data_IF_395592664077
#
_entry.id   IF_395592664077
#
_cell.length_a   1.000
_cell.length_b   1.000
_cell.length_c   1.000
_cell.angle_alpha   90.00
_cell.angle_beta   90.00
_cell.angle_gamma   90.00
#
_symmetry.space_group_name_H-M   'P 1'
#
loop_
_entity.id
_entity.type
_entity.pdbx_description
1 polymer ?
#
# COMPACT_ATOMS: atom_id res chain seq x y z
N UNK A 1 -2.73 17.74 -2.13
CA UNK A 1 -3.40 16.38 -2.11
C UNK A 1 -3.25 16.34 -4.34
N UNK A 2 -2.80 15.46 -4.63
CA UNK A 2 -3.16 14.88 -6.23
C UNK A 2 -4.38 14.44 -6.44
N UNK A 3 -4.94 14.97 -7.54
CA UNK A 3 -6.05 14.09 -8.38
C UNK A 3 -5.23 12.85 -9.21
N UNK A 4 -5.72 11.75 -8.93
CA UNK A 4 -5.38 10.38 -9.39
C UNK A 4 -5.46 10.22 -10.58
N UNK A 5 -7.04 10.23 -10.48
CA UNK A 5 -7.99 9.73 -11.67
C UNK A 5 -9.61 10.88 -11.24
N UNK A 6 -10.30 10.33 -11.48
CA UNK A 6 -11.65 10.66 -11.75
C UNK A 6 -12.31 10.35 -10.02
N UNK A 7 -12.66 11.18 -9.09
CA UNK A 7 -12.59 10.27 -7.65
C UNK A 7 -11.79 9.52 -6.76
N UNK A 8 -10.66 10.02 -7.60
CA UNK A 8 -9.56 9.48 -6.38
C UNK A 8 -8.37 9.98 -6.21
N UNK A 9 -7.97 10.84 -4.74
CA UNK A 9 -6.61 11.28 -4.83
C UNK A 9 -5.80 10.82 -4.22
N UNK A 10 -4.30 11.32 -3.89
CA UNK A 10 -3.36 10.71 -3.45
C UNK A 10 -2.76 11.53 -2.31
N UNK A 11 -2.62 11.53 -1.44
CA UNK A 11 -1.72 12.10 0.03
C UNK A 11 0.08 11.57 -0.20
N UNK A 12 0.87 12.32 -0.19
CA UNK A 12 1.87 11.79 -0.06
C UNK A 12 2.68 12.43 1.13
N UNK A 13 3.08 12.06 2.18
CA UNK A 13 3.62 12.03 3.36
C UNK A 13 4.91 11.37 3.64
N UNK A 14 5.46 11.77 4.65
CA UNK A 14 6.47 11.06 5.49
C UNK A 14 8.24 11.66 4.76
N UNK A 15 9.24 10.58 4.72
CA UNK A 15 10.56 11.37 4.56
C UNK A 15 10.71 11.38 3.20
N UNK A 16 10.22 12.32 2.50
CA UNK A 16 10.93 12.79 1.10
C UNK A 16 9.47 12.14 0.27
N UNK A 17 8.23 12.07 0.97
CA UNK A 17 6.94 12.24 0.13
C UNK A 17 7.35 10.56 -0.30
N UNK A 18 7.68 9.62 0.63
CA UNK A 18 7.83 8.27 0.18
C UNK A 18 6.46 7.66 0.67
N UNK A 19 5.55 7.80 1.28
CA UNK A 19 4.43 6.81 1.79
C UNK A 19 3.53 7.37 0.84
N UNK A 20 2.31 6.94 0.57
CA UNK A 20 1.02 7.24 0.02
C UNK A 20 0.00 6.52 0.86
N UNK A 21 -1.15 7.56 0.68
CA UNK A 21 -2.22 7.28 1.26
C UNK A 21 -3.73 7.42 -0.23
N UNK A 22 -4.23 7.11 -0.18
CA UNK A 22 -5.42 7.15 -1.04
C UNK A 22 -6.60 7.21 -0.53
N UNK A 23 -7.41 8.68 -1.39
CA UNK A 23 -8.37 8.43 -1.11
C UNK A 23 -9.84 8.71 -2.33
N UNK A 24 -10.73 7.64 -2.02
CA UNK A 24 -11.74 7.22 -2.79
C UNK A 24 -13.13 7.83 -2.82
N UNK A 25 -13.88 8.43 -3.67
CA UNK A 25 -15.01 8.76 -3.09
C UNK A 25 -15.92 7.89 -3.44
N UNK A 26 -17.01 7.85 -1.74
CA UNK A 26 -17.54 6.58 -1.34
C UNK A 26 -19.47 6.47 -2.03
N UNK A 27 -19.40 7.79 -2.96
CA UNK A 27 -20.69 7.94 -3.52
C UNK A 27 -21.76 8.75 -3.10
N UNK A 28 -21.57 8.61 -1.52
CA UNK A 28 -22.45 9.42 -0.73
C UNK A 28 -21.89 10.78 0.22
N UNK A 29 -20.55 11.47 0.02
CA UNK A 29 -20.21 13.08 0.71
C UNK A 29 -19.36 12.63 1.00
N UNK A 30 -17.98 11.57 0.95
CA UNK A 30 -17.33 11.30 1.48
C UNK A 30 -16.49 10.33 1.24
N UNK A 31 -14.99 10.05 1.62
CA UNK A 31 -14.58 9.11 1.49
C UNK A 31 -13.77 7.75 1.48
N UNK A 32 -13.56 6.88 1.04
CA UNK A 32 -12.71 5.45 1.83
C UNK A 32 -11.25 5.79 1.74
N UNK A 33 -10.89 5.90 2.85
CA UNK A 33 -9.14 5.92 2.81
C UNK A 33 -8.59 4.54 2.07
N UNK A 34 -7.71 3.97 1.56
CA UNK A 34 -6.77 3.19 0.88
C UNK A 34 -5.63 3.36 1.48
N UNK A 35 -4.83 2.44 2.43
CA UNK A 35 -3.93 2.37 2.77
C UNK A 35 -4.07 3.48 4.40
N UNK A 36 -3.10 3.36 5.52
CA UNK A 36 -3.24 4.33 6.17
C UNK A 36 -2.04 5.00 6.58
N UNK A 37 -1.02 4.75 5.86
CA UNK A 37 0.46 5.79 5.51
C UNK A 37 1.33 5.26 6.90
N UNK A 38 2.15 6.32 7.08
CA UNK A 38 2.85 6.62 9.05
C UNK A 38 2.03 6.77 9.85
N UNK A 39 2.38 7.00 10.83
CA UNK A 39 1.68 7.70 11.86
C UNK A 39 2.25 9.27 12.21
N UNK A 40 3.04 9.70 11.53
CA UNK A 40 3.56 10.99 11.08
C UNK A 40 2.56 12.15 10.23
N UNK A 41 1.60 11.02 9.36
CA UNK A 41 0.83 11.62 8.61
C UNK A 41 -0.66 12.13 8.92
N UNK A 42 -0.72 11.35 9.92
CA UNK A 42 -2.03 11.72 10.71
C UNK A 42 -2.96 13.03 10.90
N UNK A 43 -1.97 14.01 11.32
CA UNK A 43 -2.49 15.20 11.03
C UNK A 43 -3.23 15.60 9.35
N UNK A 44 -2.01 14.89 8.72
CA UNK A 44 -2.58 15.36 7.30
C UNK A 44 -2.95 14.53 6.42
N UNK A 45 -3.35 13.08 6.70
CA UNK A 45 -5.11 12.74 6.50
C UNK A 45 -6.05 12.97 7.09
N UNK A 46 -5.95 13.48 8.16
CA UNK A 46 -7.92 14.02 9.16
C UNK A 46 -7.90 14.93 8.36
N UNK A 47 -6.70 16.17 7.80
CA UNK A 47 -7.32 17.30 7.37
C UNK A 47 -7.80 17.15 5.55
N UNK A 48 -7.59 16.22 5.02
CA UNK A 48 -7.49 15.95 3.94
C UNK A 48 -8.81 15.45 3.71
N UNK A 49 -9.15 14.38 4.30
CA UNK A 49 -10.45 13.77 4.69
C UNK A 49 -11.37 14.30 4.90
N UNK A 50 -11.38 15.70 5.85
CA UNK A 50 -12.24 16.39 6.14
C UNK A 50 -12.45 17.35 5.16
N UNK A 51 -11.78 17.65 4.37
CA UNK A 51 -11.69 18.70 3.04
C UNK A 51 -12.59 17.71 1.70
N UNK A 52 -12.51 16.22 2.20
CA UNK A 52 -13.48 15.38 1.31
C UNK A 52 -14.58 14.90 1.77
N UNK A 53 -15.35 15.56 3.13
CA UNK A 53 -16.19 15.19 3.44
C UNK A 53 -16.29 14.24 4.68
N UNK A 54 -15.29 14.04 5.27
CA UNK A 54 -15.09 13.03 5.89
C UNK A 54 -14.60 11.57 5.34
N UNK A 55 -13.31 10.75 6.23
CA UNK A 55 -13.22 9.61 5.85
C UNK A 55 -14.30 8.48 6.76
N UNK A 56 -14.91 7.68 6.30
CA UNK A 56 -16.10 6.96 6.13
C UNK A 56 -15.76 5.15 6.64
N UNK A 57 -14.51 5.19 5.88
CA UNK A 57 -13.76 3.80 6.42
C UNK A 57 -12.58 3.94 5.85
N UNK A 58 -11.41 3.32 6.51
CA UNK A 58 -10.62 2.75 6.17
C UNK A 58 -10.23 1.50 5.49
N UNK A 59 -9.65 1.25 4.70
CA UNK A 59 -8.91 -0.11 3.90
C UNK A 59 -7.91 -0.08 3.64
N UNK A 60 -7.01 -1.02 4.92
CA UNK A 60 -5.84 -1.30 4.47
C UNK A 60 -5.15 -2.20 3.57
N UNK A 61 -4.57 -1.92 2.22
CA UNK A 61 -3.77 -2.89 1.65
C UNK A 61 -2.92 -3.80 1.91
N UNK A 62 -2.37 -3.73 3.24
CA UNK A 62 -1.81 -4.87 4.28
C UNK A 62 -1.64 -4.21 5.41
N UNK A 63 -1.00 -4.84 6.30
CA UNK A 63 -0.64 -4.51 7.73
C UNK A 63 0.19 -3.77 8.22
N UNK A 64 1.44 -3.67 7.49
CA UNK A 64 3.05 -3.19 7.97
C UNK A 64 2.44 -1.98 8.61
N UNK A 65 3.43 -2.06 9.66
CA UNK A 65 3.27 -0.66 10.69
C UNK A 65 3.37 0.77 10.08
N UNK A 66 3.97 0.78 8.67
CA UNK A 66 3.96 1.67 7.92
C UNK A 66 2.52 2.08 6.69
N UNK A 67 1.98 1.34 6.76
CA UNK A 67 0.53 1.29 6.55
C UNK A 67 -0.74 1.68 7.25
N UNK A 68 -0.58 1.02 8.19
CA UNK A 68 -1.56 1.17 9.33
C UNK A 68 -1.27 2.50 9.90
N UNK A 69 -0.35 3.09 10.26
CA UNK A 69 -0.15 3.98 10.67
C UNK A 69 -0.73 5.11 11.35
N UNK A 70 -2.36 5.83 10.68
CA UNK A 70 -2.83 6.69 10.44
C UNK A 70 -3.96 6.18 11.28
N UNK A 71 -4.27 5.27 11.24
CA UNK A 71 -5.74 4.31 11.21
C UNK A 71 -5.96 4.54 13.07
N UNK A 72 -4.73 4.31 13.75
CA UNK A 72 -5.47 4.37 15.30
C UNK A 72 -6.10 6.04 15.75
N UNK A 73 -5.25 7.33 15.14
CA UNK A 73 -5.74 8.37 15.18
C UNK A 73 -6.83 8.67 14.23
N UNK A 74 -7.85 8.06 13.56
CA UNK A 74 -8.82 8.76 12.75
C UNK A 74 -10.03 7.75 13.44
N UNK A 75 -11.15 8.22 13.32
CA UNK A 75 -12.20 8.01 13.30
C UNK A 75 -13.40 7.44 12.91
N UNK A 76 -13.10 6.17 11.97
CA UNK A 76 -13.41 5.94 11.07
C UNK A 76 -13.01 3.79 11.27
N UNK A 77 -14.19 3.33 10.47
CA UNK A 77 -14.10 1.66 10.90
C UNK A 77 -12.72 1.16 9.64
N UNK A 78 -12.13 -0.01 10.60
CA UNK A 78 -10.97 -0.04 9.57
C UNK A 78 -11.16 -1.57 8.97
N UNK A 79 -11.03 -1.37 8.01
CA UNK A 79 -11.11 -3.19 7.57
C UNK A 79 -9.75 -3.38 6.76
N UNK A 80 -9.31 -4.90 6.57
CA UNK A 80 -8.35 -5.27 5.80
C UNK A 80 -8.60 -6.84 5.27
N UNK A 81 -7.66 -7.52 4.47
CA UNK A 81 -8.04 -8.92 4.45
C UNK A 81 -8.08 -10.06 5.45
N UNK A 82 -8.91 -10.75 5.41
CA UNK A 82 -8.86 -11.80 6.89
C UNK A 82 -7.28 -12.32 7.39
N UNK A 83 -6.54 -12.71 6.17
CA UNK A 83 -5.09 -13.21 6.40
C UNK A 83 -4.43 -12.09 7.22
N UNK A 84 -4.67 -10.76 7.26
CA UNK A 84 -3.78 -9.49 7.94
C UNK A 84 -4.32 -8.91 9.50
N UNK A 85 -5.58 -9.47 9.27
CA UNK A 85 -6.07 -8.93 10.61
C UNK A 85 -5.06 -9.73 12.01
N UNK A 86 -4.22 -10.34 12.03
CA UNK A 86 -3.74 -10.89 12.96
C UNK A 86 -2.83 -10.00 12.97
N UNK A 87 -1.85 -9.59 12.14
CA UNK A 87 -0.74 -8.75 12.60
C UNK A 87 -1.33 -7.22 12.64
N UNK A 88 -2.65 -6.68 11.75
CA UNK A 88 -3.05 -5.37 12.00
C UNK A 88 -3.26 -5.15 13.48
N UNK A 89 -3.60 -6.30 14.06
CA UNK A 89 -4.18 -6.32 15.47
C UNK A 89 -2.97 -6.55 16.92
N UNK A 90 -1.61 -6.80 16.12
CA UNK A 90 -0.88 -6.80 17.02
C UNK A 90 0.25 -5.52 17.24
N UNK A 91 0.75 -5.65 18.47
CA UNK A 91 1.76 -5.06 18.71
C UNK A 91 2.84 -4.62 18.34
N UNK A 92 3.45 -5.84 17.12
CA UNK A 92 4.71 -5.32 16.66
C UNK A 92 4.37 -4.31 15.50
N UNK A 93 5.73 -4.06 15.26
CA UNK A 93 6.04 -2.91 14.02
C UNK A 93 6.42 -3.84 13.13
N UNK A 94 7.11 -4.96 13.32
CA UNK A 94 7.52 -6.29 12.47
C UNK A 94 6.85 -7.53 12.42
N UNK A 95 6.75 -7.89 11.55
CA UNK A 95 5.65 -8.95 10.85
C UNK A 95 6.88 -10.13 10.53
N UNK A 96 6.06 -11.01 11.92
CA UNK A 96 7.15 -12.25 11.84
C UNK A 96 7.50 -12.65 10.75
N UNK A 97 7.44 -12.80 9.46
CA UNK A 97 7.81 -13.30 8.54
C UNK A 97 9.33 -12.53 8.08
N UNK A 98 9.50 -11.33 8.59
CA UNK A 98 10.17 -9.90 8.00
C UNK A 98 11.24 -10.54 8.21
N UNK A 99 12.36 -10.94 7.32
CA UNK A 99 14.18 -10.71 7.43
C UNK A 99 15.27 -9.91 6.98
N UNK A 100 15.12 -9.20 7.88
CA UNK A 100 15.75 -7.66 8.00
C UNK A 100 17.31 -8.33 7.77
N UNK A 101 17.91 -9.52 7.99
CA UNK A 101 18.91 -10.26 7.39
C UNK A 101 19.77 -10.38 6.24
N UNK A 102 18.67 -10.47 5.40
CA UNK A 102 18.49 -10.38 4.25
C UNK A 102 18.91 -9.07 3.05
N UNK A 103 18.69 -7.66 4.18
CA UNK A 103 18.86 -6.51 3.72
C UNK A 103 20.64 -6.68 3.20
N UNK A 104 20.85 -5.93 2.34
CA UNK A 104 22.33 -6.02 1.10
C UNK A 104 23.48 -4.86 1.97
N UNK A 105 22.37 -4.01 2.67
CA UNK A 105 23.46 -2.97 3.50
C UNK A 105 23.33 -2.89 5.11
N UNK A 106 24.28 -3.39 5.39
CA UNK A 106 24.38 -3.38 7.18
C UNK A 106 23.43 -2.13 7.57
N UNK A 107 24.03 -0.60 7.22
CA UNK A 107 23.58 0.42 8.11
C UNK A 107 21.92 0.24 7.77
N UNK A 108 21.54 -0.18 6.95
CA UNK A 108 20.11 -0.31 6.82
C UNK A 108 19.47 -1.15 7.69
N UNK A 109 19.85 -2.01 7.81
CA UNK A 109 19.16 -3.55 8.38
C UNK A 109 19.23 -2.92 10.37
N UNK A 110 20.18 -2.00 10.42
CA UNK A 110 19.91 -1.63 11.80
C UNK A 110 19.12 -0.38 12.57
N UNK A 111 18.53 0.62 10.60
CA UNK A 111 18.06 1.65 10.74
C UNK A 111 16.50 0.80 10.94
N UNK A 112 15.65 0.24 9.71
CA UNK A 112 15.01 -0.05 9.43
C UNK A 112 13.74 -0.66 10.82
N UNK A 113 14.26 -1.26 11.88
CA UNK A 113 13.27 -1.60 13.22
C UNK A 113 13.22 -0.15 13.64
N UNK A 114 13.68 0.89 13.51
CA UNK A 114 13.46 2.01 14.33
C UNK A 114 12.28 2.64 13.01
N UNK A 115 12.55 2.72 11.88
CA UNK A 115 11.85 3.77 11.16
C UNK A 115 10.59 2.95 11.21
N UNK A 116 10.50 1.55 11.11
CA UNK A 116 9.32 0.70 11.51
C UNK A 116 8.50 1.24 12.24
N UNK A 117 9.10 1.02 13.92
CA UNK A 117 8.02 1.53 15.29
C UNK A 117 8.13 3.37 14.86
N UNK A 118 9.03 3.71 14.13
CA UNK A 118 8.70 5.43 14.49
C UNK A 118 7.41 5.58 13.34
N UNK A 119 7.03 4.27 12.12
CA UNK A 119 5.66 4.42 11.17
C UNK A 119 4.26 4.07 12.14
N UNK A 120 5.09 3.52 12.90
CA UNK A 120 3.59 2.45 13.68
C UNK A 120 2.86 3.72 14.50
N UNK A 121 1.21 3.52 14.54
CA UNK A 121 0.15 3.90 15.52
C UNK A 121 0.29 3.11 16.45
N UNK A 122 0.37 1.82 16.49
CA UNK A 122 -0.09 0.56 17.28
C UNK A 122 -0.56 -0.24 16.69
N UNK A 123 -1.37 -1.18 17.54
CA UNK A 123 -2.74 -1.96 17.15
C UNK A 123 -3.71 -1.58 16.54
N UNK A 124 -4.07 -2.34 15.16
CA UNK A 124 -5.33 -1.15 15.19
C UNK A 124 -6.36 -2.54 15.30
N UNK A 125 -7.96 -2.21 15.89
CA UNK A 125 -9.18 -3.11 15.37
C UNK A 125 -9.74 -3.27 14.64
N UNK A 126 -9.97 -4.63 13.69
CA UNK A 126 -10.64 -4.65 12.53
C UNK A 126 -12.20 -4.82 12.76
N UNK A 127 -12.47 -3.72 11.97
CA UNK A 127 -13.61 -3.43 12.33
C UNK A 127 -14.98 -4.53 11.26
N UNK A 128 -13.99 -5.39 10.04
CA UNK A 128 -14.85 -5.87 9.41
C UNK A 128 -13.09 -6.44 8.27
N UNK A 129 -13.91 -7.31 7.44
CA UNK A 129 -12.84 -7.66 6.29
C UNK A 129 -13.19 -7.71 5.01
N UNK A 130 -13.05 -7.86 3.89
CA UNK A 130 -12.61 -7.24 2.23
C UNK A 130 -12.21 -8.66 1.82
N UNK A 131 -12.29 -9.24 1.04
CA UNK A 131 -11.59 -10.08 0.13
C UNK A 131 -11.63 -9.82 -1.47
N UNK A 132 -11.22 -10.80 -2.43
CA UNK A 132 -11.28 -11.21 -3.44
C UNK A 132 -12.19 -10.51 -4.04
N UNK A 133 -12.84 -10.26 -5.19
CA UNK A 133 -13.72 -10.19 -5.53
C UNK A 133 -14.92 -9.18 -5.20
N UNK A 134 -15.00 -8.54 -3.55
CA UNK A 134 -15.69 -7.33 -2.95
C UNK A 134 -15.60 -6.14 -3.53
N UNK A 135 -16.33 -5.41 -3.52
CA UNK A 135 -16.31 -3.97 -3.60
C UNK A 135 -16.24 -3.09 -2.59
N UNK A 136 -15.77 -1.87 -3.35
CA UNK A 136 -14.98 -1.01 -2.34
C UNK A 136 -15.21 0.72 -3.34
N UNK A 137 -16.38 1.30 -3.39
CA UNK A 137 -16.15 2.46 -3.70
C UNK A 137 -15.88 2.03 -5.29
N UNK A 138 -16.66 1.46 -5.67
CA UNK A 138 -16.67 1.21 -7.42
C UNK A 138 -15.64 0.26 -7.97
N UNK A 139 -14.67 -0.09 -6.75
CA UNK A 139 -13.59 -0.82 -7.06
C UNK A 139 -13.69 -2.02 -6.74
N UNK A 140 -13.10 -3.07 -7.66
CA UNK A 140 -12.58 -4.49 -7.09
C UNK A 140 -11.79 -5.15 -6.63
N UNK A 141 -11.88 -5.58 -5.31
CA UNK A 141 -11.04 -6.20 -4.53
C UNK A 141 -9.98 -7.09 -5.19
N UNK A 142 -8.93 -7.03 -5.21
CA UNK A 142 -8.11 -7.91 -5.73
C UNK A 142 -7.25 -8.80 -4.69
N UNK A 143 -7.01 -9.97 -4.29
CA UNK A 143 -5.77 -10.36 -3.54
C UNK A 143 -4.70 -10.59 -4.02
N UNK A 144 -3.66 -9.95 -3.46
CA UNK A 144 -2.04 -10.19 -4.15
C UNK A 144 -1.21 -10.61 -3.43
N UNK A 145 -1.38 -11.78 -2.34
CA UNK A 145 -0.51 -12.32 -1.83
C UNK A 145 0.98 -12.17 -1.80
N UNK A 146 1.77 -12.25 -1.29
CA UNK A 146 3.22 -12.57 -1.40
C UNK A 146 4.10 -11.27 -0.60
N UNK A 147 4.37 -10.50 -0.51
CA UNK A 147 4.47 -8.81 0.28
C UNK A 147 4.25 -9.35 1.77
N UNK A 148 2.86 -9.70 1.93
CA UNK A 148 1.69 -9.91 2.85
C UNK A 148 1.25 -11.28 2.67
N UNK A 149 0.63 -12.07 3.98
CA UNK A 149 -0.74 -13.07 3.23
C UNK A 149 -1.78 -12.57 2.79
N UNK A 150 -2.32 -11.46 3.14
CA UNK A 150 -3.65 -10.41 3.10
C UNK A 150 -3.54 -8.99 2.38
N UNK A 151 -2.42 -9.00 1.37
CA UNK A 151 -1.86 -7.75 0.39
C UNK A 151 -3.31 -8.08 -0.32
N UNK A 152 -3.61 -6.92 -0.42
CA UNK A 152 -4.54 -6.78 -1.27
C UNK A 152 -4.68 -5.49 -2.44
N UNK A 153 -5.32 -5.11 -3.66
CA UNK A 153 -4.93 -3.75 -4.13
C UNK A 153 -6.39 -3.63 -4.52
N UNK A 154 -7.06 -2.57 -5.68
CA UNK A 154 -8.06 -1.82 -5.71
C UNK A 154 -7.83 -1.66 -7.46
N UNK A 155 -8.87 -2.00 -8.37
CA UNK A 155 -8.88 -2.09 -9.45
C UNK A 155 -10.73 -1.77 -10.03
N UNK A 156 -10.22 -0.84 -10.91
CA UNK A 156 -10.74 -0.28 -11.28
C UNK A 156 -11.08 0.10 -12.70
N UNK A 157 -11.96 -1.25 -13.68
CA UNK A 157 -11.45 -1.19 -15.05
C UNK A 157 -11.76 -0.24 -16.01
N UNK A 158 -12.88 0.46 -16.03
CA UNK A 158 -13.64 1.90 -16.49
C UNK A 158 -12.29 2.49 -17.34
N UNK A 159 -11.45 3.10 -16.11
CA UNK A 159 -10.60 4.29 -16.43
C UNK A 159 -8.75 3.20 -16.28
N UNK A 160 -8.88 1.38 -15.97
CA UNK A 160 -7.63 1.12 -15.66
C UNK A 160 -6.68 1.60 -14.43
N UNK A 161 -7.52 2.06 -13.36
CA UNK A 161 -7.03 2.19 -12.08
C UNK A 161 -6.34 0.51 -11.11
N UNK A 162 -5.27 0.67 -10.97
CA UNK A 162 -4.84 -0.16 -9.73
C UNK A 162 -4.19 0.34 -8.83
N UNK A 163 -5.16 0.45 -7.14
CA UNK A 163 -4.15 0.97 -6.11
C UNK A 163 -3.94 -0.07 -5.47
N UNK A 164 -2.48 -0.30 -5.70
CA UNK A 164 -2.13 -2.05 -4.98
C UNK A 164 -1.15 -1.82 -3.42
N UNK A 165 -0.93 -0.86 -3.17
CA UNK A 165 -0.07 -0.96 -1.72
C UNK A 165 1.06 -1.28 -2.37
N UNK A 166 1.64 -2.16 -1.37
CA UNK A 166 2.82 -2.91 -1.88
C UNK A 166 3.20 -4.37 -2.58
N UNK A 167 2.26 -4.35 -3.46
CA UNK A 167 2.15 -5.24 -4.54
C UNK A 167 3.73 -5.02 -5.36
N UNK A 168 4.11 -3.84 -5.56
CA UNK A 168 5.21 -3.33 -6.59
C UNK A 168 5.64 -2.21 -5.71
N UNK A 169 6.81 -1.88 -6.18
CA UNK A 169 7.50 -0.45 -5.69
C UNK A 169 8.32 0.37 -6.59
N UNK A 170 8.33 1.69 -6.96
CA UNK A 170 8.64 2.48 -7.30
C UNK A 170 10.24 3.00 -6.78
N UNK A 171 10.82 1.96 -5.57
CA UNK A 171 11.99 2.64 -4.95
C UNK A 171 12.73 0.91 -4.79
N UNK A 172 13.95 1.38 -4.92
CA UNK A 172 14.79 0.34 -4.39
C UNK A 172 15.04 0.15 -2.48
N UNK A 173 13.97 -0.52 -2.05
CA UNK A 173 13.42 -0.31 -0.29
C UNK A 173 15.26 -0.85 0.33
N UNK A 174 15.45 -2.22 -0.48
CA UNK A 174 16.78 -2.72 -0.16
C UNK A 174 17.94 -1.38 0.21
N UNK A 175 18.15 -0.61 -0.90
CA UNK A 175 18.91 0.55 -0.47
C UNK A 175 18.44 1.92 -0.37
N UNK A 176 17.66 2.31 0.09
CA UNK A 176 15.99 3.69 0.57
C UNK A 176 17.00 4.43 -0.89
N UNK A 177 17.07 3.88 -2.20
CA UNK A 177 17.04 4.93 -3.28
C UNK A 177 15.65 5.01 -4.47
N UNK A 178 15.53 6.26 -5.04
CA UNK A 178 14.74 6.33 -6.21
C UNK A 178 14.49 4.79 -7.18
N UNK A 179 14.49 4.27 -7.97
CA UNK A 179 14.71 3.83 -9.08
C UNK A 179 14.59 4.63 -10.04
N UNK A 180 14.81 4.29 -11.47
CA UNK A 180 14.82 5.11 -12.32
C UNK A 180 13.62 5.78 -12.76
N UNK A 181 13.25 6.46 -13.53
CA UNK A 181 11.55 6.88 -14.59
C UNK A 181 11.48 5.71 -14.71
N UNK A 182 10.03 5.02 -14.46
CA UNK A 182 9.74 4.14 -15.09
C UNK A 182 10.06 3.35 -14.93
N UNK A 183 10.84 2.76 -13.96
CA UNK A 183 10.82 1.03 -13.82
C UNK A 183 10.18 0.79 -11.88
N UNK A 184 10.11 -0.28 -12.16
CA UNK A 184 9.49 -0.81 -10.65
C UNK A 184 10.29 -2.53 -10.52
N UNK A 185 10.08 -2.44 -9.24
CA UNK A 185 10.65 -3.99 -8.62
C UNK A 185 9.51 -4.20 -8.13
N UNK A 186 9.56 -5.91 -7.83
CA UNK A 186 9.17 -6.79 -6.85
C UNK A 186 9.86 -6.25 -5.07
N UNK A 187 8.55 -6.44 -4.11
CA UNK A 187 9.17 -5.84 -2.84
C UNK A 187 10.28 -7.06 -2.75
N UNK A 188 11.48 -6.18 -2.12
CA UNK A 188 12.83 -7.49 -1.52
C UNK A 188 12.08 -8.63 -0.82
N UNK A 189 12.85 -9.72 -0.82
CA UNK A 189 12.68 -10.77 0.28
C UNK A 189 12.64 -10.77 1.43
N UNK A 190 13.96 -9.65 2.20
CA UNK A 190 13.73 -9.26 3.08
C UNK A 190 12.21 -8.50 3.51
N UNK A 191 11.34 -8.10 3.03
CA UNK A 191 10.03 -7.49 3.38
C UNK A 191 8.79 -8.86 3.39
N UNK A 192 9.15 -9.59 2.65
CA UNK A 192 8.64 -10.45 1.81
C UNK A 192 7.89 -11.66 2.66
N UNK A 193 6.53 -11.77 2.77
CA UNK A 193 6.15 -13.20 3.28
C UNK A 193 6.24 -14.51 2.35
N UNK A 194 6.13 -14.12 1.45
CA UNK A 194 6.47 -15.05 -0.11
C UNK A 194 7.06 -14.76 -1.24
N UNK A 195 8.02 -14.68 -1.43
CA UNK A 195 8.91 -13.60 -2.63
C UNK A 195 8.50 -14.52 -3.86
N UNK A 196 8.18 -15.62 -3.87
CA UNK A 196 7.84 -16.32 -5.34
C UNK A 196 6.32 -15.60 -4.97
N UNK A 197 5.41 -15.82 -4.60
CA UNK A 197 3.71 -15.09 -4.55
C UNK A 197 3.97 -13.89 -5.16
N UNK A 198 4.73 -13.02 -4.17
CA UNK A 198 4.91 -11.94 -4.64
C UNK A 198 5.42 -11.45 -6.13
N UNK A 199 5.81 -12.15 -6.59
CA UNK A 199 6.68 -12.18 -8.48
C UNK A 199 5.35 -12.23 -9.06
N UNK A 200 4.27 -13.40 -8.37
CA UNK A 200 3.19 -13.58 -9.44
C UNK A 200 1.79 -13.18 -9.01
N UNK A 201 2.09 -12.14 -7.95
CA UNK A 201 0.99 -10.97 -7.52
C UNK A 201 1.38 -9.52 -8.77
N UNK A 202 2.60 -9.25 -8.85
CA UNK A 202 2.94 -8.66 -9.68
C UNK A 202 2.34 -8.96 -11.37
N UNK A 203 3.13 -10.11 -11.53
CA UNK A 203 2.86 -10.67 -12.94
C UNK A 203 0.96 -10.70 -13.18
N UNK A 204 0.26 -10.74 -11.97
CA UNK A 204 -1.53 -10.81 -12.14
C UNK A 204 -1.82 -8.99 -12.19
N UNK A 205 -0.88 -8.33 -11.75
CA UNK A 205 -1.45 -7.03 -11.78
C UNK A 205 -0.70 -6.28 -13.61
N UNK A 206 0.21 -7.09 -14.01
CA UNK A 206 0.88 -6.96 -15.34
C UNK A 206 -0.96 -7.50 -16.46
N UNK A 207 -1.41 -8.59 -15.77
CA UNK A 207 -2.28 -9.14 -16.78
C UNK A 207 -3.95 -8.62 -17.04
N UNK A 208 -4.05 -7.38 -15.76
CA UNK A 208 -5.04 -6.17 -15.70
C UNK A 208 -4.79 -5.20 -16.81
N UNK A 209 -3.31 -4.68 -17.30
CA UNK A 209 -2.81 -3.81 -18.15
C UNK A 209 -3.59 -2.60 -17.64
N UNK A 210 -2.94 -2.26 -16.60
CA UNK A 210 -3.22 -0.94 -15.58
C UNK A 210 -2.94 0.57 -16.80
N UNK A 211 -3.47 1.65 -16.69
CA UNK A 211 -3.11 2.34 -17.06
C UNK A 211 -2.29 3.71 -16.14
N UNK A 212 -2.64 3.36 -14.87
CA UNK A 212 -2.53 3.76 -13.69
C UNK A 212 -2.13 3.11 -12.58
N UNK A 213 -1.11 2.84 -11.93
CA UNK A 213 -0.59 2.06 -11.03
C UNK A 213 -0.35 3.30 -9.51
N UNK A 214 -0.95 3.18 -8.56
CA UNK A 214 -0.87 3.35 -7.52
C UNK A 214 -0.09 2.59 -6.02
N UNK A 215 1.34 2.55 -6.02
CA UNK A 215 1.57 1.80 -4.84
C UNK A 215 1.71 2.72 -3.84
N UNK A 216 2.29 1.84 -2.48
CA UNK A 216 2.57 2.35 -1.33
C UNK A 216 3.14 3.19 -1.04
N UNK A 217 4.16 2.86 -1.72
CA UNK A 217 5.47 3.74 -2.16
C UNK A 217 5.71 4.67 -3.08
N UNK A 218 5.95 5.96 -3.20
CA UNK A 218 6.26 6.74 -4.38
C UNK A 218 5.59 6.72 -5.60
N UNK A 219 5.77 6.94 -6.60
CA UNK A 219 4.55 7.13 -7.38
C UNK A 219 3.56 8.18 -7.54
N UNK A 220 2.51 8.09 -8.28
CA UNK A 220 1.80 6.96 -9.06
C UNK A 220 2.78 6.67 -10.62
N UNK A 221 2.63 5.53 -10.88
CA UNK A 221 3.28 5.27 -12.31
C UNK A 221 2.01 5.20 -13.19
N UNK A 222 2.66 5.51 -14.14
CA UNK A 222 1.17 6.48 -15.34
C UNK A 222 2.56 5.94 -16.94
N UNK A 223 1.46 5.67 -17.89
CA UNK A 223 1.73 5.23 -19.23
C UNK A 223 1.12 4.12 -19.78
N UNK A 224 1.51 3.87 -21.09
CA UNK A 224 0.80 3.10 -22.35
C UNK A 224 1.53 1.67 -22.32
N UNK A 225 2.28 1.77 -21.38
CA UNK A 225 3.46 0.41 -21.65
C UNK A 225 3.73 -0.05 -19.89
N UNK A 226 2.96 0.06 -19.37
CA UNK A 226 3.07 -0.47 -17.79
C UNK A 226 2.82 -1.65 -17.65
N UNK A 227 2.27 -2.76 -18.27
CA UNK A 227 2.06 -3.88 -18.42
C UNK A 227 3.74 -4.72 -18.64
N UNK A 228 4.59 -4.12 -19.55
CA UNK A 228 5.92 -4.75 -19.97
C UNK A 228 6.74 -4.14 -18.81
N UNK A 229 6.72 -3.19 -17.92
CA UNK A 229 7.32 -2.55 -16.83
C UNK A 229 7.15 -3.25 -15.87
N UNK A 230 5.74 -3.84 -15.76
CA UNK A 230 5.16 -4.95 -14.33
C UNK A 230 5.78 -6.11 -14.55
N UNK A 231 6.23 -6.69 -16.16
CA UNK A 231 6.48 -7.86 -16.23
C UNK A 231 8.08 -8.08 -16.04
N UNK A 232 8.90 -7.08 -16.27
CA UNK A 232 9.90 -6.90 -16.38
C UNK A 232 10.54 -6.57 -14.78
N UNK A 233 9.31 -6.45 -13.82
CA UNK A 233 9.62 -6.03 -12.46
C UNK A 233 9.74 -7.34 -11.96
N UNK A 234 8.65 -8.06 -12.20
CA UNK A 234 8.35 -9.73 -11.91
C UNK A 234 9.51 -10.84 -12.27
N UNK A 235 9.98 -10.14 -13.35
CA UNK A 235 11.42 -10.98 -13.67
C UNK A 235 12.51 -11.06 -12.65
N UNK A 236 12.57 -9.81 -12.10
CA UNK A 236 13.74 -9.04 -11.38
C UNK A 236 14.31 -9.75 -10.43
N UNK A 237 14.81 -10.86 -10.07
CA UNK A 237 15.68 -11.73 -8.70
C UNK A 237 15.38 -13.17 -8.96
#
# INVERSE_FOLDING_TARGET
MEKVADGVWLLQGDLRKSMNIYFIEDGNGGVIQFDAGSKAMTKKARAAGEQLGGVKRIVLGHAHADHRGTAPGLDAPVFCHPDDVADAESDSSIAPYMDLSQLPVAPVRWIYPFLLRRSDGGAVKIDGTVSEGDEVAGFKVIHFPGHAPGLIGLWRESDRIALVSDVVYFIDSARLKPLPPGEASVPHPAWAWDHAKAKESVSKLAALEPAVVGAGHAGPLRGKNLRETLERAAEKY
#
